data_IF_707367246251
#
_entry.id   IF_707367246251
#
_cell.length_a   1.000
_cell.length_b   1.000
_cell.length_c   1.000
_cell.angle_alpha   90.00
_cell.angle_beta   90.00
_cell.angle_gamma   90.00
#
_symmetry.space_group_name_H-M   'P 1'
#
loop_
_entity.id
_entity.type
_entity.pdbx_description
1 polymer ?
#
# COMPACT_ATOMS: atom_id res chain seq x y z
N UNK A 1 -43.98 -26.79 21.32
CA UNK A 1 -45.04 -27.57 20.61
C UNK A 1 -45.14 -26.86 19.24
N UNK A 2 -44.94 -27.81 18.05
CA UNK A 2 -45.61 -28.28 17.04
C UNK A 2 -45.37 -27.00 15.63
N UNK A 3 -45.42 -26.87 14.69
CA UNK A 3 -45.53 -28.20 13.35
C UNK A 3 -44.46 -27.91 12.79
N UNK A 4 -43.14 -28.21 12.26
CA UNK A 4 -42.86 -28.32 10.64
C UNK A 4 -43.77 -29.13 9.59
N UNK A 5 -44.12 -28.59 8.73
CA UNK A 5 -45.05 -29.21 7.86
C UNK A 5 -44.32 -28.60 6.26
N UNK A 6 -43.55 -30.51 5.86
CA UNK A 6 -42.70 -30.55 4.70
C UNK A 6 -43.62 -30.45 3.61
N UNK A 7 -43.34 -29.91 2.61
CA UNK A 7 -43.53 -30.06 1.52
C UNK A 7 -42.31 -29.93 0.48
N UNK A 8 -42.50 -31.69 -0.46
CA UNK A 8 -41.90 -32.40 -1.36
C UNK A 8 -42.14 -31.65 -2.26
N UNK A 9 -41.81 -31.25 -3.77
CA UNK A 9 -42.53 -31.03 -4.80
C UNK A 9 -41.60 -31.82 -6.01
N UNK A 10 -41.42 -32.85 -6.35
CA UNK A 10 -40.61 -33.50 -7.60
C UNK A 10 -40.82 -33.38 -9.05
N UNK A 11 -40.27 -32.64 -9.58
CA UNK A 11 -40.37 -32.64 -10.88
C UNK A 11 -39.02 -33.08 -11.31
N UNK A 12 -39.46 -34.25 -11.79
CA UNK A 12 -38.58 -35.31 -12.94
C UNK A 12 -38.61 -34.41 -13.95
N UNK A 13 -37.82 -33.94 -15.00
CA UNK A 13 -38.06 -33.32 -16.48
C UNK A 13 -36.60 -33.24 -16.44
N UNK A 14 -35.55 -34.18 -17.30
CA UNK A 14 -34.37 -34.34 -17.71
C UNK A 14 -34.06 -33.31 -19.23
N UNK A 15 -33.84 -32.32 -18.94
CA UNK A 15 -32.81 -31.28 -19.98
C UNK A 15 -31.43 -30.94 -19.57
N UNK A 16 -30.32 -32.15 -20.06
CA UNK A 16 -28.89 -31.99 -19.97
C UNK A 16 -29.21 -30.85 -21.10
N UNK A 17 -28.47 -29.57 -20.43
CA UNK A 17 -27.81 -28.35 -21.24
C UNK A 17 -26.67 -28.76 -20.93
N UNK A 18 -26.22 -29.48 -22.30
CA UNK A 18 -24.92 -29.22 -22.66
C UNK A 18 -24.23 -28.09 -22.53
N UNK A 19 -24.28 -27.34 -21.23
CA UNK A 19 -22.94 -26.19 -21.69
C UNK A 19 -21.90 -26.46 -22.29
N UNK A 20 -21.98 -26.54 -23.84
CA UNK A 20 -20.73 -26.15 -24.65
C UNK A 20 -19.93 -24.81 -24.41
N UNK A 21 -18.90 -24.68 -23.51
CA UNK A 21 -18.26 -23.60 -22.87
C UNK A 21 -17.25 -23.28 -24.21
N UNK A 22 -17.88 -22.78 -25.07
CA UNK A 22 -17.40 -21.95 -26.20
C UNK A 22 -16.28 -20.98 -25.30
N UNK A 23 -14.95 -21.31 -24.94
CA UNK A 23 -13.81 -20.35 -24.16
C UNK A 23 -14.00 -19.17 -25.10
N UNK A 24 -13.95 -17.63 -25.10
CA UNK A 24 -14.05 -16.70 -25.76
C UNK A 24 -12.67 -16.44 -26.43
N UNK A 25 -12.64 -16.28 -27.43
CA UNK A 25 -11.23 -16.24 -29.00
C UNK A 25 -10.57 -15.40 -28.12
N UNK A 26 -9.21 -16.16 -27.67
CA UNK A 26 -8.06 -15.38 -26.90
C UNK A 26 -8.12 -14.13 -27.39
N UNK A 27 -8.18 -13.31 -28.40
CA UNK A 27 -8.09 -12.22 -28.76
C UNK A 27 -9.25 -11.81 -28.32
N UNK A 28 -10.54 -12.05 -28.25
CA UNK A 28 -11.60 -11.20 -27.14
C UNK A 28 -11.45 -10.87 -26.20
N UNK A 29 -10.67 -12.02 -24.85
CA UNK A 29 -9.94 -11.66 -24.04
C UNK A 29 -9.42 -10.68 -23.54
N UNK A 30 -8.04 -10.75 -24.65
CA UNK A 30 -7.08 -9.54 -24.61
C UNK A 30 -7.54 -8.38 -24.98
N UNK A 31 -8.28 -8.18 -25.71
CA UNK A 31 -9.30 -7.01 -26.08
C UNK A 31 -9.90 -6.67 -24.83
N UNK A 32 -10.90 -6.91 -24.51
CA UNK A 32 -11.90 -6.70 -23.27
C UNK A 32 -11.01 -6.54 -21.70
N UNK A 33 -9.52 -6.98 -21.78
CA UNK A 33 -8.96 -6.46 -20.74
C UNK A 33 -8.37 -4.93 -21.33
N UNK A 34 -8.03 -4.93 -22.68
CA UNK A 34 -7.36 -3.74 -22.80
C UNK A 34 -8.60 -2.68 -22.38
N UNK A 35 -9.73 -2.74 -22.77
CA UNK A 35 -10.49 -1.54 -22.99
C UNK A 35 -10.78 -1.27 -21.19
N UNK A 36 -10.47 -2.79 -20.23
CA UNK A 36 -11.20 -2.25 -18.79
C UNK A 36 -9.71 -1.86 -18.22
N UNK A 37 -8.53 -1.56 -18.82
CA UNK A 37 -7.91 -0.89 -18.12
C UNK A 37 -7.73 0.36 -18.57
N UNK A 38 -8.34 0.55 -19.81
CA UNK A 38 -8.69 2.22 -19.82
C UNK A 38 -9.70 2.61 -19.46
N UNK A 39 -11.14 1.88 -19.18
CA UNK A 39 -11.64 2.78 -18.00
C UNK A 39 -11.21 2.71 -16.86
N UNK A 40 -10.25 1.64 -16.58
CA UNK A 40 -9.85 2.34 -14.75
C UNK A 40 -9.10 3.31 -15.35
N UNK A 41 -8.27 3.88 -16.01
CA UNK A 41 -7.48 4.96 -16.13
C UNK A 41 -7.93 6.33 -16.15
N UNK A 42 -9.32 5.79 -16.88
CA UNK A 42 -10.21 7.26 -17.09
C UNK A 42 -11.17 7.71 -15.78
N UNK A 43 -11.49 6.52 -15.19
CA UNK A 43 -11.83 6.82 -13.69
C UNK A 43 -10.92 7.25 -12.55
N UNK A 44 -9.52 6.69 -13.02
CA UNK A 44 -8.46 7.52 -11.80
C UNK A 44 -8.15 8.59 -11.66
N UNK A 45 -8.19 9.11 -13.57
CA UNK A 45 -7.81 10.61 -14.16
C UNK A 45 -8.74 11.46 -13.16
N UNK A 46 -10.18 11.34 -12.93
CA UNK A 46 -11.36 11.78 -12.90
C UNK A 46 -10.92 12.13 -11.33
N UNK A 47 -11.13 10.86 -10.58
CA UNK A 47 -10.94 11.49 -9.18
C UNK A 47 -10.04 9.71 -8.79
N UNK A 48 -8.82 10.28 -8.38
CA UNK A 48 -7.86 8.95 -7.88
C UNK A 48 -8.28 8.50 -6.23
N UNK A 49 -9.50 8.64 -5.99
CA UNK A 49 -9.77 7.82 -5.01
C UNK A 49 -10.33 6.59 -5.24
N UNK A 50 -9.62 5.66 -4.38
CA UNK A 50 -10.69 4.35 -4.36
C UNK A 50 -11.90 4.23 -3.92
N UNK A 51 -12.43 5.27 -3.41
CA UNK A 51 -13.80 5.22 -2.57
C UNK A 51 -14.67 5.84 -3.36
N UNK A 52 -14.30 6.59 -5.03
CA UNK A 52 -14.93 6.77 -6.01
C UNK A 52 -15.82 5.86 -6.58
N UNK A 53 -17.18 5.57 -6.92
CA UNK A 53 -17.64 4.34 -7.54
C UNK A 53 -17.21 4.00 -9.20
N UNK A 54 -16.87 4.62 -9.83
CA UNK A 54 -16.51 4.71 -11.05
C UNK A 54 -15.36 3.79 -10.98
N UNK A 55 -14.23 4.16 -9.72
CA UNK A 55 -13.19 3.52 -9.69
C UNK A 55 -13.19 1.98 -9.29
N UNK A 56 -14.15 1.66 -7.95
CA UNK A 56 -14.76 0.71 -8.22
C UNK A 56 -15.17 -0.48 -9.09
N UNK A 57 -16.18 -0.10 -9.91
CA UNK A 57 -16.84 -0.52 -10.64
C UNK A 57 -15.93 -1.20 -11.89
N UNK A 58 -14.84 -0.37 -11.97
CA UNK A 58 -13.45 -0.69 -13.18
C UNK A 58 -12.85 -1.40 -12.23
N UNK A 59 -12.09 -1.37 -11.17
CA UNK A 59 -11.34 -2.71 -10.47
C UNK A 59 -12.06 -3.66 -10.51
N UNK A 60 -13.11 -3.79 -10.10
CA UNK A 60 -14.21 -5.05 -10.12
C UNK A 60 -14.53 -6.22 -11.78
N UNK A 61 -14.80 -4.78 -12.37
CA UNK A 61 -14.73 -5.07 -14.19
C UNK A 61 -13.76 -5.78 -14.58
N UNK A 62 -12.46 -5.43 -14.16
CA UNK A 62 -10.84 -5.71 -15.04
C UNK A 62 -10.51 -6.79 -13.73
N UNK A 63 -11.05 -7.12 -12.54
CA UNK A 63 -10.28 -8.52 -11.92
C UNK A 63 -11.15 -9.94 -12.36
N UNK A 64 -11.97 -9.65 -13.14
CA UNK A 64 -13.04 -10.80 -14.04
C UNK A 64 -11.70 -11.23 -15.02
N UNK A 65 -10.71 -10.30 -15.90
CA UNK A 65 -9.92 -10.55 -16.67
C UNK A 65 -8.71 -10.28 -16.22
N UNK A 66 -8.50 -11.09 -15.09
CA UNK A 66 -6.88 -11.65 -14.43
C UNK A 66 -6.30 -12.48 -15.45
N UNK A 67 -4.66 -12.06 -16.15
CA UNK A 67 -4.41 -13.52 -16.68
C UNK A 67 -3.83 -14.01 -15.81
N UNK A 68 -3.35 -14.13 -14.86
CA UNK A 68 -2.77 -15.10 -13.86
C UNK A 68 -4.16 -15.97 -12.99
N UNK A 69 -3.43 -16.67 -13.26
CA UNK A 69 -4.70 -17.77 -12.34
C UNK A 69 -4.47 -17.83 -10.93
N UNK A 70 -3.33 -17.67 -10.80
CA UNK A 70 -2.45 -18.22 -9.42
C UNK A 70 -1.78 -17.02 -8.70
N UNK A 71 -2.10 -15.39 -8.67
CA UNK A 71 -0.87 -14.68 -8.67
C UNK A 71 0.00 -14.88 -7.58
N UNK A 72 -0.33 -15.45 -6.29
CA UNK A 72 0.17 -15.37 -5.10
C UNK A 72 1.17 -16.44 -5.46
N UNK A 73 1.33 -17.61 -5.84
CA UNK A 73 1.63 -18.43 -6.43
C UNK A 73 3.15 -18.24 -7.16
N UNK A 74 2.63 -17.50 -8.52
CA UNK A 74 3.57 -16.27 -9.22
C UNK A 74 3.92 -15.34 -8.45
N UNK A 75 5.15 -15.40 -7.81
CA UNK A 75 5.58 -14.35 -6.77
C UNK A 75 6.77 -14.27 -7.92
N UNK A 76 7.32 -14.64 -8.62
CA UNK A 76 7.85 -13.83 -9.99
C UNK A 76 7.33 -12.56 -10.85
N UNK A 77 5.92 -12.97 -10.78
CA UNK A 77 5.49 -11.87 -11.86
C UNK A 77 5.28 -10.85 -10.76
N UNK A 78 4.97 -11.09 -9.00
CA UNK A 78 4.93 -10.34 -8.23
C UNK A 78 6.11 -9.17 -8.20
N UNK A 79 7.29 -9.58 -8.26
CA UNK A 79 8.37 -8.97 -8.63
C UNK A 79 8.47 -7.65 -9.40
N UNK A 80 9.19 -6.44 -8.76
CA UNK A 80 9.46 -5.24 -9.58
C UNK A 80 9.13 -4.24 -8.83
N UNK A 81 9.20 -2.98 -9.49
CA UNK A 81 8.88 -2.01 -8.43
C UNK A 81 7.55 -1.28 -9.12
N UNK A 82 6.60 -1.01 -8.20
CA UNK A 82 5.21 -0.87 -8.20
C UNK A 82 4.72 0.46 -7.88
N UNK A 83 4.25 1.49 -8.97
CA UNK A 83 3.90 3.22 -8.80
C UNK A 83 2.57 2.83 -8.42
N UNK A 84 2.18 3.96 -7.20
CA UNK A 84 0.85 3.69 -6.98
C UNK A 84 0.02 4.60 -7.84
N UNK A 85 -0.69 4.28 -8.16
CA UNK A 85 -1.88 5.36 -9.29
C UNK A 85 -2.70 5.71 -8.44
N UNK A 86 -3.77 5.54 -7.43
CA UNK A 86 -4.49 6.07 -7.01
C UNK A 86 -4.28 6.28 -5.58
N UNK A 87 -5.03 7.79 -5.01
CA UNK A 87 -4.71 8.24 -3.34
C UNK A 87 -4.43 7.55 -2.83
N UNK A 88 -3.26 8.02 -1.80
CA UNK A 88 -3.15 7.07 -0.42
C UNK A 88 -4.41 7.33 0.45
N UNK A 89 -4.24 6.43 0.69
CA UNK A 89 -5.52 6.12 2.33
C UNK A 89 -5.20 6.60 3.27
N UNK A 90 -4.80 7.43 3.53
CA UNK A 90 -4.14 7.26 5.00
C UNK A 90 -5.47 7.96 5.86
N UNK A 91 -5.10 8.12 6.75
CA UNK A 91 -5.96 8.89 8.16
C UNK A 91 -5.49 10.23 7.65
N UNK A 92 -6.62 11.70 8.02
CA UNK A 92 -6.13 12.65 8.42
C UNK A 92 -5.57 12.99 6.88
N UNK A 93 -6.05 13.06 5.70
CA UNK A 93 -5.94 13.95 4.38
C UNK A 93 -6.53 15.26 4.89
N UNK A 94 -5.53 16.13 4.79
CA UNK A 94 -5.80 17.71 4.56
C UNK A 94 -5.41 18.50 3.15
N UNK A 95 -6.02 17.48 2.46
CA UNK A 95 -6.10 18.31 1.14
C UNK A 95 -5.39 18.41 0.29
N UNK A 96 -4.87 19.06 -1.08
CA UNK A 96 -3.65 19.17 -1.72
C UNK A 96 -2.92 20.56 -1.40
N UNK A 97 -1.74 20.39 -1.83
CA UNK A 97 -0.90 21.49 -1.50
C UNK A 97 -1.35 22.45 -3.01
N UNK A 98 -0.20 23.77 -3.28
CA UNK A 98 -0.84 24.82 -4.19
C UNK A 98 0.55 23.73 -5.90
N UNK A 99 1.03 22.53 -5.44
CA UNK A 99 1.47 22.02 -6.47
C UNK A 99 0.95 20.49 -6.95
N UNK A 100 -1.12 20.54 -6.21
CA UNK A 100 -1.61 19.50 -6.27
C UNK A 100 -1.14 18.53 -5.67
N UNK A 101 -0.23 18.45 -4.79
CA UNK A 101 0.20 17.09 -4.18
C UNK A 101 -0.24 16.84 -2.55
N UNK A 102 -0.85 15.98 -2.39
CA UNK A 102 -1.82 15.42 -0.81
C UNK A 102 -0.87 15.56 -0.10
N UNK A 103 -1.50 15.91 0.99
CA UNK A 103 -1.28 16.70 2.47
C UNK A 103 -1.12 15.62 3.44
N UNK A 104 -0.45 15.42 3.92
CA UNK A 104 -0.92 14.30 5.90
C UNK A 104 0.20 14.83 6.34
N UNK A 105 -0.50 14.68 7.69
CA UNK A 105 0.29 14.83 9.00
C UNK A 105 1.08 13.56 9.18
N UNK A 106 2.38 13.88 9.35
CA UNK A 106 3.22 12.79 9.80
C UNK A 106 3.11 11.97 10.67
N UNK A 107 2.52 12.29 11.95
CA UNK A 107 1.54 11.29 12.90
C UNK A 107 0.64 10.27 12.08
N UNK A 108 0.19 10.51 11.04
CA UNK A 108 -0.55 9.69 10.78
C UNK A 108 -0.71 8.73 9.92
N UNK A 109 0.53 9.25 8.81
CA UNK A 109 1.51 8.49 7.92
C UNK A 109 1.98 7.14 8.41
N UNK A 110 2.46 7.87 10.33
CA UNK A 110 3.60 6.72 10.45
C UNK A 110 3.10 5.70 12.11
N UNK A 111 2.01 6.20 12.13
CA UNK A 111 0.97 5.56 13.13
C UNK A 111 1.79 6.25 14.71
N UNK A 112 2.10 7.24 14.47
CA UNK A 112 2.92 7.93 15.53
C UNK A 112 4.49 7.55 16.32
N UNK A 113 5.44 6.99 14.95
CA UNK A 113 6.21 6.56 15.53
C UNK A 113 7.51 7.63 15.04
N UNK A 114 7.20 8.38 14.04
CA UNK A 114 7.90 9.83 14.69
C UNK A 114 7.25 11.16 14.77
N UNK A 115 8.23 11.81 15.36
CA UNK A 115 7.65 13.00 15.66
C UNK A 115 8.57 14.37 15.22
N UNK A 116 7.99 15.64 14.76
CA UNK A 116 6.56 16.39 15.18
C UNK A 116 5.32 15.43 14.65
N UNK A 117 4.39 15.03 15.52
CA UNK A 117 3.24 14.36 14.85
C UNK A 117 2.19 14.97 13.63
N UNK A 118 2.25 16.32 14.11
CA UNK A 118 1.69 17.15 13.53
C UNK A 118 2.05 17.64 12.43
N UNK A 119 3.71 17.59 12.13
CA UNK A 119 4.20 18.14 10.86
C UNK A 119 3.61 17.73 9.64
N UNK A 120 3.05 18.56 8.76
CA UNK A 120 2.60 18.74 7.52
C UNK A 120 3.33 18.22 6.01
N UNK A 121 3.08 16.85 5.73
CA UNK A 121 4.04 16.73 4.91
C UNK A 121 2.78 16.64 3.30
N UNK A 122 3.44 17.02 1.99
CA UNK A 122 3.38 16.44 0.79
C UNK A 122 3.82 15.73 0.51
N UNK A 123 3.18 14.65 -0.11
CA UNK A 123 3.97 13.41 -0.45
C UNK A 123 3.48 13.03 -1.79
N UNK A 124 4.46 12.69 -2.32
CA UNK A 124 4.50 12.35 -4.16
C UNK A 124 4.29 10.88 -4.25
N UNK A 125 4.60 10.11 -5.42
CA UNK A 125 3.73 8.81 -5.51
C UNK A 125 4.54 8.14 -4.72
N UNK A 126 3.88 7.48 -4.11
CA UNK A 126 4.35 5.73 -3.54
C UNK A 126 4.64 5.06 -4.36
N UNK A 127 5.78 4.46 -3.72
CA UNK A 127 6.48 3.59 -4.62
C UNK A 127 6.42 2.40 -3.58
N UNK A 128 6.64 0.76 -4.29
CA UNK A 128 6.38 -0.31 -3.29
C UNK A 128 7.24 -1.36 -4.28
N UNK A 129 8.93 -1.53 -4.45
CA UNK A 129 9.61 -2.05 -4.41
C UNK A 129 9.31 -3.90 -3.43
N UNK A 130 9.14 -4.30 -4.91
CA UNK A 130 9.15 -5.97 -4.30
C UNK A 130 10.80 -6.72 -5.07
N UNK A 131 10.90 -7.30 -4.43
CA UNK A 131 12.47 -7.84 -4.24
C UNK A 131 13.08 -9.10 -3.61
N UNK A 132 13.36 -10.38 -4.86
CA UNK A 132 13.92 -11.67 -4.09
C UNK A 132 15.24 -11.18 -3.26
N UNK A 133 15.88 -11.26 -1.92
CA UNK A 133 16.68 -11.59 -1.64
C UNK A 133 16.94 -13.08 -1.01
N UNK A 134 17.90 -13.88 -1.63
CA UNK A 134 17.71 -15.12 -1.32
C UNK A 134 16.22 -15.99 -1.52
N UNK A 135 15.83 -16.77 -0.09
CA UNK A 135 14.98 -16.90 0.33
C UNK A 135 13.57 -16.51 0.77
N UNK A 136 14.13 -15.35 0.84
CA UNK A 136 13.06 -13.98 1.22
C UNK A 136 12.55 -13.05 0.00
N UNK A 137 11.34 -12.86 -0.24
CA UNK A 137 10.38 -11.59 -1.00
C UNK A 137 10.31 -10.42 -0.13
N UNK A 138 11.15 -9.41 -0.27
CA UNK A 138 10.91 -8.34 0.32
C UNK A 138 9.58 -7.49 -0.42
N UNK A 139 8.80 -6.71 0.31
CA UNK A 139 7.96 -5.93 -0.01
C UNK A 139 7.98 -4.40 0.97
N UNK A 140 8.98 -3.51 -0.12
CA UNK A 140 8.89 -2.32 0.89
C UNK A 140 7.94 -1.43 0.51
N UNK A 141 7.44 -0.55 1.22
CA UNK A 141 6.69 0.47 0.67
C UNK A 141 7.46 2.16 0.94
N UNK A 142 7.81 2.65 -0.17
CA UNK A 142 8.68 3.87 0.14
C UNK A 142 7.30 5.38 -0.78
N UNK A 143 7.08 6.03 0.48
CA UNK A 143 6.95 7.51 0.31
C UNK A 143 7.84 8.28 -0.12
N UNK A 144 7.94 8.91 -0.73
CA UNK A 144 8.60 10.31 -1.10
C UNK A 144 8.02 11.49 -0.28
N UNK A 145 8.39 12.62 0.52
CA UNK A 145 7.84 13.14 1.13
C UNK A 145 8.39 14.98 1.15
N UNK A 146 7.76 15.90 1.19
CA UNK A 146 8.07 16.89 1.36
C UNK A 146 7.56 18.09 2.42
N UNK A 147 8.34 18.67 3.39
CA UNK A 147 8.04 19.59 4.46
C UNK A 147 8.41 21.05 4.14
N UNK A 148 7.66 21.82 4.76
CA UNK A 148 8.34 23.15 5.43
C UNK A 148 8.65 23.08 7.10
N UNK A 149 10.03 23.54 7.23
CA UNK A 149 10.43 23.84 8.50
C UNK A 149 9.52 25.15 9.26
N UNK A 150 9.68 25.25 10.43
CA UNK A 150 8.95 26.75 10.99
C UNK A 150 9.48 27.93 10.23
N UNK A 151 10.75 28.02 9.80
CA UNK A 151 11.01 29.29 9.01
C UNK A 151 10.75 29.23 7.44
N UNK A 152 9.80 28.19 6.65
CA UNK A 152 9.53 28.06 5.57
C UNK A 152 10.55 27.24 4.93
N UNK A 153 11.60 26.90 5.12
CA UNK A 153 12.41 26.12 4.53
C UNK A 153 12.10 24.83 3.86
N UNK A 154 12.25 24.25 2.94
CA UNK A 154 11.64 23.17 2.37
C UNK A 154 12.62 22.01 2.13
N UNK A 155 12.42 21.13 3.21
CA UNK A 155 13.49 19.79 3.38
C UNK A 155 12.27 18.23 2.42
N UNK A 156 12.84 17.88 1.78
CA UNK A 156 12.89 16.42 0.92
C UNK A 156 12.97 15.01 2.03
N UNK A 157 12.56 13.76 1.78
CA UNK A 157 12.62 13.06 2.11
C UNK A 157 12.02 11.62 2.18
N UNK A 158 12.11 10.70 2.24
CA UNK A 158 11.91 9.49 1.69
C UNK A 158 11.12 8.52 3.54
N UNK A 159 10.09 8.29 3.82
CA UNK A 159 9.70 6.99 4.40
C UNK A 159 9.38 5.64 3.86
N UNK A 160 10.74 5.40 4.76
CA UNK A 160 10.87 3.43 3.46
C UNK A 160 10.09 2.66 5.08
N UNK A 161 8.65 2.12 4.66
CA UNK A 161 8.56 0.87 5.13
C UNK A 161 9.01 -0.59 4.90
N UNK A 162 9.87 -1.32 5.47
CA UNK A 162 10.31 -2.45 5.36
C UNK A 162 9.46 -3.22 5.43
N UNK A 163 8.96 -4.67 4.56
CA UNK A 163 8.66 -5.97 4.83
C UNK A 163 9.36 -7.27 3.99
N UNK A 164 8.49 -8.13 4.15
CA UNK A 164 8.93 -9.51 3.59
C UNK A 164 7.27 -10.08 2.76
N UNK A 165 7.19 -10.82 2.06
CA UNK A 165 6.00 -11.15 2.23
C UNK A 165 5.91 -12.74 1.46
N UNK A 166 5.28 -13.56 1.81
CA UNK A 166 4.93 -14.73 1.31
C UNK A 166 3.72 -15.11 0.86
N UNK A 167 3.28 -16.55 0.09
CA UNK A 167 2.00 -16.57 -0.63
C UNK A 167 1.57 -17.50 0.72
N UNK A 168 0.38 -17.03 0.60
CA UNK A 168 -0.89 -17.89 2.01
C UNK A 168 -1.76 -18.89 1.12
N UNK A 169 -2.00 -18.46 -0.40
CA UNK A 169 -3.10 -19.21 -1.11
C UNK A 169 -3.12 -18.65 -2.31
N UNK A 170 -3.96 -19.03 -3.80
CA UNK A 170 -3.77 -19.07 -4.63
C UNK A 170 -3.81 -17.39 -5.25
N UNK A 171 -4.40 -16.85 -4.54
CA UNK A 171 -4.43 -14.88 -4.54
C UNK A 171 -4.34 -14.14 -3.42
N UNK A 172 -3.83 -14.84 -2.35
CA UNK A 172 -3.46 -14.17 -1.14
C UNK A 172 -1.96 -14.11 -0.73
N UNK A 173 -1.43 -12.88 -0.57
CA UNK A 173 -0.18 -13.00 -0.04
C UNK A 173 -0.30 -12.61 1.55
N UNK A 174 0.55 -12.82 2.36
CA UNK A 174 1.02 -12.55 3.63
C UNK A 174 1.97 -11.44 3.71
N UNK A 175 1.73 -10.26 4.15
CA UNK A 175 2.94 -9.21 4.11
C UNK A 175 3.05 -9.16 5.77
N UNK A 176 4.37 -8.64 6.15
CA UNK A 176 4.57 -8.60 7.67
C UNK A 176 5.87 -7.61 7.58
N UNK A 177 6.11 -6.62 8.72
CA UNK A 177 6.52 -4.97 8.05
C UNK A 177 7.29 -5.16 9.09
N UNK A 178 8.56 -5.69 9.50
CA UNK A 178 9.84 -5.59 10.05
C UNK A 178 10.18 -4.24 10.62
N UNK A 179 10.13 -3.13 10.31
CA UNK A 179 10.88 -1.95 10.47
C UNK A 179 10.75 -0.82 9.31
N UNK A 180 11.84 -0.05 9.00
CA UNK A 180 11.71 1.12 8.07
C UNK A 180 12.59 2.03 9.19
N UNK A 181 12.58 3.11 7.62
CA UNK A 181 13.27 4.68 8.17
C UNK A 181 12.62 5.37 7.26
N UNK A 182 12.79 7.04 8.18
CA UNK A 182 12.55 8.27 7.62
C UNK A 182 14.00 8.63 7.05
N UNK A 183 14.47 9.60 6.09
CA UNK A 183 15.77 9.70 5.73
C UNK A 183 15.55 10.70 4.58
N UNK A 184 16.49 11.88 4.84
CA UNK A 184 16.38 12.78 4.16
C UNK A 184 16.73 12.43 2.47
N UNK A 185 16.40 13.37 1.37
CA UNK A 185 16.74 12.68 -0.21
C UNK A 185 18.03 13.75 0.08
N UNK A 186 19.28 13.33 -0.60
CA UNK A 186 20.43 13.64 -0.78
C UNK A 186 21.48 13.43 0.15
N UNK A 187 22.83 13.55 0.06
CA UNK A 187 24.16 13.70 1.03
C UNK A 187 24.33 14.80 2.10
N UNK A 188 23.75 16.12 1.52
CA UNK A 188 24.02 17.33 2.27
C UNK A 188 22.69 17.39 3.63
N UNK A 189 23.28 17.12 4.52
CA UNK A 189 22.66 17.38 5.88
C UNK A 189 21.87 18.91 5.43
N UNK A 190 20.29 18.70 5.27
CA UNK A 190 19.29 19.91 5.19
C UNK A 190 19.10 20.42 6.39
N UNK A 191 19.99 21.68 6.85
CA UNK A 191 19.37 22.57 7.97
C UNK A 191 17.79 22.42 8.27
N UNK A 192 16.67 22.61 7.42
CA UNK A 192 15.47 22.68 7.42
C UNK A 192 14.95 21.12 7.88
N UNK A 193 15.67 20.44 7.75
CA UNK A 193 15.87 18.74 7.88
C UNK A 193 15.74 18.40 10.04
N UNK A 194 17.47 19.07 9.69
CA UNK A 194 17.99 18.43 11.34
C UNK A 194 16.89 19.81 12.45
N UNK A 195 16.99 21.00 12.30
CA UNK A 195 16.13 22.12 12.99
C UNK A 195 14.67 20.91 13.13
N UNK A 196 14.26 20.56 12.41
CA UNK A 196 12.67 19.79 12.27
C UNK A 196 12.78 18.77 13.64
N UNK A 197 14.00 18.00 12.94
CA UNK A 197 13.85 16.51 13.65
C UNK A 197 14.71 16.76 14.92
N UNK A 198 15.63 17.35 14.84
CA UNK A 198 16.77 17.33 15.96
C UNK A 198 16.01 17.98 16.78
N UNK A 199 15.29 19.05 17.13
CA UNK A 199 14.46 19.70 18.23
C UNK A 199 13.26 18.82 18.48
N UNK A 200 13.30 17.55 17.86
CA UNK A 200 11.79 16.67 18.33
C UNK A 200 12.36 15.68 18.98
N UNK A 201 13.51 15.28 19.08
CA UNK A 201 14.61 14.98 20.08
C UNK A 201 14.40 15.07 21.18
N UNK A 202 15.06 16.49 21.27
CA UNK A 202 15.49 16.99 22.69
C UNK A 202 13.60 17.40 23.09
N UNK A 203 13.33 17.82 22.76
CA UNK A 203 11.80 18.75 23.26
C UNK A 203 10.97 17.12 23.71
N UNK A 204 11.07 16.51 23.03
CA UNK A 204 9.74 15.38 23.41
C UNK A 204 10.21 14.46 24.35
N UNK A 205 9.13 15.07 25.88
CA UNK A 205 8.90 14.32 26.76
C UNK A 205 7.01 13.70 26.64
N UNK A 206 7.16 12.44 26.45
CA UNK A 206 6.00 11.61 26.34
C UNK A 206 5.47 11.66 27.69
N UNK A 207 3.90 11.89 27.57
CA UNK A 207 2.89 12.24 28.30
C UNK A 207 2.48 10.71 29.13
N UNK A 208 2.44 10.48 30.25
CA UNK A 208 2.13 8.99 31.19
C UNK A 208 1.38 8.24 29.86
N UNK A 209 0.19 8.32 29.49
CA UNK A 209 -0.84 7.59 28.49
C UNK A 209 0.31 7.35 27.48
N UNK A 210 1.03 8.19 27.01
CA UNK A 210 1.69 8.15 25.54
C UNK A 210 2.36 6.85 25.76
N UNK A 211 3.18 6.87 27.44
CA UNK A 211 4.41 6.03 27.79
C UNK A 211 3.82 4.68 28.25
N UNK A 212 2.48 4.24 28.28
CA UNK A 212 1.87 3.34 28.78
C UNK A 212 1.59 2.68 27.45
N UNK A 213 1.06 3.39 26.47
CA UNK A 213 0.89 3.01 24.73
C UNK A 213 2.15 2.52 24.48
N UNK A 214 3.21 3.46 24.56
CA UNK A 214 4.73 2.84 24.11
C UNK A 214 5.38 1.50 24.53
N UNK A 215 5.28 1.19 26.13
CA UNK A 215 5.21 0.09 26.45
C UNK A 215 4.49 -1.22 25.90
N UNK A 216 3.03 -0.97 25.93
CA UNK A 216 2.32 -2.05 25.09
C UNK A 216 2.40 -2.20 23.86
N UNK A 217 2.67 -1.00 22.94
CA UNK A 217 2.93 -1.46 21.29
C UNK A 217 4.49 -2.37 21.42
N UNK A 218 5.28 -1.92 22.23
CA UNK A 218 6.94 -2.25 22.53
C UNK A 218 6.45 -3.94 22.96
N UNK A 219 5.69 -4.34 24.20
CA UNK A 219 5.61 -5.76 24.34
C UNK A 219 4.67 -6.68 23.29
N UNK A 220 3.53 -6.18 22.34
CA UNK A 220 2.79 -6.90 21.95
C UNK A 220 3.62 -6.99 20.43
N UNK A 221 4.15 -5.86 19.88
CA UNK A 221 4.68 -5.78 18.57
C UNK A 221 6.34 -5.64 18.47
N UNK A 222 6.65 -5.39 19.73
CA UNK A 222 8.11 -5.45 19.62
C UNK A 222 8.83 -4.37 18.71
N UNK A 223 7.57 -2.77 18.59
CA UNK A 223 7.77 -1.84 18.20
C UNK A 223 9.49 -0.93 19.26
N UNK A 224 10.41 -0.60 18.29
CA UNK A 224 11.14 -0.21 18.70
C UNK A 224 11.22 1.03 18.08
N UNK A 225 11.17 2.53 18.69
CA UNK A 225 10.88 3.77 18.21
C UNK A 225 12.64 4.24 17.80
N UNK A 226 12.44 5.06 16.99
CA UNK A 226 13.41 6.08 16.68
C UNK A 226 14.14 6.80 18.74
N UNK A 227 14.87 6.66 18.79
CA UNK A 227 15.19 7.03 19.81
C UNK A 227 16.86 8.88 19.16
N UNK A 228 16.86 8.40 18.18
CA UNK A 228 17.24 10.03 18.20
C UNK A 228 17.58 9.78 16.29
N UNK A 229 18.41 10.91 15.72
CA UNK A 229 18.71 10.86 14.71
C UNK A 229 20.15 10.57 14.31
N UNK A 230 20.34 9.91 13.06
CA UNK A 230 21.94 9.55 13.25
C UNK A 230 22.76 10.64 12.35
N UNK A 231 24.15 10.24 11.83
CA UNK A 231 25.17 10.78 11.25
C UNK A 231 24.32 11.60 10.02
N UNK A 232 23.65 11.06 9.26
CA UNK A 232 23.16 10.91 8.04
C UNK A 232 21.83 11.46 7.84
N UNK A 233 21.51 12.03 9.21
CA UNK A 233 20.18 12.33 9.08
C UNK A 233 18.31 11.24 9.06
N UNK A 234 19.10 10.18 9.13
CA UNK A 234 17.71 8.94 9.33
C UNK A 234 17.70 8.84 10.37
N UNK A 235 16.73 8.23 10.44
CA UNK A 235 15.57 7.71 12.02
C UNK A 235 15.01 6.33 11.74
N UNK A 236 15.12 5.33 12.49
CA UNK A 236 15.44 4.13 12.07
C UNK A 236 13.79 3.51 13.20
N UNK A 237 13.05 2.47 12.75
CA UNK A 237 12.57 2.00 13.92
C UNK A 237 12.37 0.24 13.53
N UNK A 238 12.06 -0.26 14.34
CA UNK A 238 12.11 -2.02 14.12
C UNK A 238 10.18 -2.33 14.62
N UNK A 239 10.28 -3.46 14.35
CA UNK A 239 9.11 -4.46 14.48
C UNK A 239 9.89 -5.20 15.17
N UNK A 240 10.31 -6.37 16.29
CA UNK A 240 10.46 -7.66 16.23
C UNK A 240 9.65 -8.69 15.76
N UNK A 241 7.73 -8.05 16.36
CA UNK A 241 6.83 -9.20 16.98
C UNK A 241 5.67 -8.72 15.91
N UNK A 242 6.10 -8.02 14.39
CA UNK A 242 4.86 -7.39 13.74
C UNK A 242 3.71 -8.49 13.57
N UNK A 243 2.60 -8.12 13.48
CA UNK A 243 1.46 -8.78 12.96
C UNK A 243 1.45 -9.43 11.24
N UNK A 244 1.12 -10.09 10.89
CA UNK A 244 0.95 -10.86 9.95
C UNK A 244 -0.21 -10.29 9.25
N UNK A 245 -0.31 -9.34 7.88
CA UNK A 245 -1.04 -8.59 7.45
C UNK A 245 -1.32 -9.34 6.00
N UNK A 246 -2.32 -9.18 5.43
CA UNK A 246 -2.61 -10.09 4.31
C UNK A 246 -3.44 -8.97 2.95
N UNK A 247 -2.86 -8.86 1.88
CA UNK A 247 -3.15 -8.63 0.62
C UNK A 247 -4.03 -9.54 -0.39
N UNK A 248 -4.77 -9.27 -0.57
CA UNK A 248 -5.73 -9.98 -1.85
C UNK A 248 -5.40 -9.54 -3.34
N UNK A 249 -4.78 -10.20 -4.06
CA UNK A 249 -4.52 -9.71 -5.65
C UNK A 249 -5.73 -9.91 -6.56
N UNK A 250 -5.80 -8.69 -6.53
CA UNK A 250 -7.02 -9.12 -7.44
C UNK A 250 -7.12 -8.81 -8.89
N UNK A 251 -6.43 -8.48 -9.58
CA UNK A 251 -5.40 -8.10 -11.00
C UNK A 251 -4.31 -8.16 -11.00
N UNK A 252 -3.13 -9.25 -11.75
CA UNK A 252 -1.48 -8.76 -11.81
C UNK A 252 -1.02 -9.53 -13.33
N UNK A 253 -0.92 -8.70 -14.06
CA UNK A 253 0.01 -8.33 -15.24
C UNK A 253 1.32 -7.69 -15.25
N UNK A 254 2.00 -7.86 -16.27
CA UNK A 254 3.25 -7.04 -16.99
C UNK A 254 3.14 -5.62 -16.15
N UNK A 255 2.32 -5.08 -16.52
CA UNK A 255 2.11 -3.76 -16.20
C UNK A 255 1.40 -3.17 -15.26
N UNK A 256 0.34 -3.85 -14.83
CA UNK A 256 -1.01 -3.57 -13.66
C UNK A 256 -0.94 -4.79 -12.60
N UNK A 257 -0.86 -4.34 -11.41
CA UNK A 257 -1.16 -4.78 -10.18
C UNK A 257 -2.34 -4.03 -9.39
N UNK A 258 -3.29 -4.77 -9.28
CA UNK A 258 -4.56 -4.37 -8.15
C UNK A 258 -4.64 -5.31 -7.08
N UNK A 259 -4.37 -4.91 -5.94
CA UNK A 259 -4.26 -5.89 -4.89
C UNK A 259 -5.34 -5.34 -3.70
N UNK A 260 -5.66 -5.33 -2.80
CA UNK A 260 -6.87 -5.10 -1.22
C UNK A 260 -6.39 -5.71 -0.17
N UNK A 261 -6.16 -4.93 0.50
CA UNK A 261 -5.55 -5.15 1.95
C UNK A 261 -6.66 -5.83 2.92
N UNK A 262 -6.23 -6.14 4.12
CA UNK A 262 -7.20 -6.82 4.95
C UNK A 262 -8.35 -5.74 5.80
N UNK A 263 -8.10 -4.51 6.02
CA UNK A 263 -9.37 -3.55 5.83
C UNK A 263 -9.10 -2.81 5.08
N UNK A 264 -9.62 -3.37 3.57
CA UNK A 264 -10.53 -3.15 2.48
C UNK A 264 -9.56 -2.44 1.97
N UNK A 265 -8.41 -1.69 1.88
CA UNK A 265 -7.54 -0.39 1.21
C UNK A 265 -7.56 -1.31 0.18
N UNK A 266 -7.86 -0.82 -1.08
CA UNK A 266 -7.23 -0.85 -2.54
C UNK A 266 -5.76 -0.28 -3.33
N UNK A 267 -5.01 -1.13 -3.42
CA UNK A 267 -4.00 -0.28 -4.26
C UNK A 267 -3.75 -0.92 -5.89
N UNK A 268 -4.23 0.48 -6.46
CA UNK A 268 -3.79 0.09 -7.70
C UNK A 268 -2.24 0.74 -8.37
N UNK A 269 -1.71 -0.36 -8.61
CA UNK A 269 -0.34 0.22 -9.21
C UNK A 269 0.64 -0.23 -10.36
N UNK A 270 0.64 0.88 -11.24
CA UNK A 270 1.41 0.02 -12.61
C UNK A 270 3.04 -0.17 -11.82
N UNK A 271 3.63 -1.19 -13.33
CA UNK A 271 5.06 -1.32 -12.96
C UNK A 271 6.04 -0.24 -13.26
N UNK A 272 6.52 0.68 -12.50
CA UNK A 272 7.58 1.56 -12.58
C UNK A 272 8.21 0.95 -13.82
N UNK A 273 8.60 1.85 -15.13
CA UNK A 273 9.75 1.37 -16.01
C UNK A 273 11.25 1.47 -15.67
N UNK A 274 12.10 0.64 -15.72
CA UNK A 274 13.46 1.43 -15.29
C UNK A 274 13.50 2.76 -16.26
N UNK A 275 14.56 3.28 -15.48
CA UNK A 275 15.24 4.24 -16.24
C UNK A 275 16.26 3.69 -17.22
N UNK A 276 15.75 3.71 -18.83
CA UNK A 276 16.42 2.49 -19.31
C UNK A 276 17.74 3.56 -19.14
N UNK A 277 18.97 2.87 -18.49
CA UNK A 277 19.85 3.07 -18.61
C UNK A 277 20.71 3.88 -20.04
N UNK A 278 20.89 5.13 -20.05
CA UNK A 278 21.38 5.52 -21.07
C UNK A 278 23.04 5.44 -20.90
#
# INVERSE_FOLDING_TARGET
MSKFALLAAAFAGGTSLALTGKTAPVDTLKSARIRAKARLREALAQDDKVSNPDVIAAVDALSIYNPTAAPAYDLDAFLGTWQQLNAPEFKGDLGLDADGRRQYSLGHMTFGIYEPKDLVCSIDKVSNPVKRRGDVITYDVAIPLSFKDATGRTATGTLLNEGECESLSESRVGVKFTGGSLCPDGDEECDAWASTFGAAFETYKPRKRQRLMNWLLKRMMGLEKPTGMSTDGSMTYKMKKAPLGHLDILYLDDELRITRGNKGSVVIAERARDPVAA
#
